data_IF_822920466866
#
_entry.id   IF_822920466866
#
_cell.length_a   1.000
_cell.length_b   1.000
_cell.length_c   1.000
_cell.angle_alpha   90.00
_cell.angle_beta   90.00
_cell.angle_gamma   90.00
#
_symmetry.space_group_name_H-M   'P 1'
#
loop_
_entity.id
_entity.type
_entity.pdbx_description
1 polymer ?
#
# COMPACT_ATOMS: atom_id res chain seq x y z
N UNK A 1 -57.13 43.91 46.29
CA UNK A 1 -56.14 44.15 45.37
C UNK A 1 -55.33 43.45 44.38
N UNK A 2 -55.69 42.93 43.95
CA UNK A 2 -54.72 41.80 43.17
C UNK A 2 -54.08 42.65 41.64
N UNK A 3 -52.70 42.78 41.78
CA UNK A 3 -52.10 42.70 40.62
C UNK A 3 -51.63 41.86 39.96
N UNK A 4 -52.41 41.82 38.57
CA UNK A 4 -51.72 41.09 37.39
C UNK A 4 -50.82 41.22 36.96
N UNK A 5 -49.61 40.60 36.77
CA UNK A 5 -48.64 40.41 36.33
C UNK A 5 -48.51 39.69 35.17
N UNK A 6 -48.47 39.96 33.77
CA UNK A 6 -48.52 39.40 32.74
C UNK A 6 -46.87 39.39 31.85
N UNK A 7 -46.51 38.63 32.34
CA UNK A 7 -45.61 37.54 31.44
C UNK A 7 -45.21 37.56 30.15
N UNK A 8 -44.87 38.61 29.42
CA UNK A 8 -44.76 38.78 27.55
C UNK A 8 -43.63 37.70 27.57
N UNK A 9 -43.91 36.54 26.61
CA UNK A 9 -42.70 35.91 25.89
C UNK A 9 -42.12 36.94 24.57
N UNK A 10 -40.85 36.84 24.76
CA UNK A 10 -40.52 37.18 23.48
C UNK A 10 -41.13 36.18 21.70
N UNK A 11 -40.99 36.80 20.87
CA UNK A 11 -41.46 36.50 19.52
C UNK A 11 -40.56 35.89 19.08
N UNK A 12 -41.15 34.38 18.43
CA UNK A 12 -39.91 33.80 17.51
C UNK A 12 -39.52 34.53 16.66
N UNK A 13 -38.35 34.32 16.18
CA UNK A 13 -37.48 34.61 15.25
C UNK A 13 -37.93 33.66 14.23
N UNK A 14 -38.50 34.26 13.14
CA UNK A 14 -38.51 33.43 11.68
C UNK A 14 -37.08 33.07 11.25
N UNK A 15 -36.89 32.33 11.31
CA UNK A 15 -35.23 31.19 10.10
C UNK A 15 -36.26 31.81 8.88
N UNK A 16 -35.31 32.67 8.00
CA UNK A 16 -35.68 32.59 6.47
C UNK A 16 -34.78 32.37 5.99
N UNK A 17 -35.21 31.16 5.84
CA UNK A 17 -33.88 30.18 4.50
C UNK A 17 -33.92 30.87 3.34
N UNK A 18 -32.95 31.07 3.06
CA UNK A 18 -32.60 31.89 1.83
C UNK A 18 -31.98 30.74 0.88
N UNK A 19 -32.87 30.20 -0.07
CA UNK A 19 -32.24 29.32 -0.60
C UNK A 19 -31.22 29.64 -1.64
N UNK A 20 -29.94 29.04 -1.67
CA UNK A 20 -29.05 29.36 -2.72
C UNK A 20 -29.30 29.49 -4.15
N UNK A 21 -28.66 30.30 -4.92
CA UNK A 21 -29.10 30.75 -5.99
C UNK A 21 -29.22 29.90 -7.09
N UNK A 22 -29.79 29.24 -7.69
CA UNK A 22 -29.13 28.17 -8.96
C UNK A 22 -28.49 28.66 -9.73
N UNK A 23 -27.26 27.35 -9.60
CA UNK A 23 -25.96 27.25 -9.91
C UNK A 23 -26.50 26.79 -11.93
N UNK A 24 -25.56 27.39 -12.59
CA UNK A 24 -25.46 27.59 -13.67
C UNK A 24 -25.46 26.51 -14.75
N UNK A 25 -26.17 25.32 -15.40
CA UNK A 25 -26.15 24.42 -16.11
C UNK A 25 -24.97 24.18 -16.59
N UNK A 26 -23.70 23.44 -16.56
CA UNK A 26 -22.34 22.88 -17.39
C UNK A 26 -21.32 23.39 -16.57
N UNK A 27 -21.82 23.00 -14.99
CA UNK A 27 -19.98 22.90 -14.23
C UNK A 27 -20.23 21.61 -13.71
N UNK A 28 -19.53 20.44 -14.36
CA UNK A 28 -19.94 18.66 -13.25
C UNK A 28 -18.48 19.50 -12.82
N UNK A 29 -18.70 19.92 -11.26
CA UNK A 29 -17.92 19.83 -9.97
C UNK A 29 -17.34 18.61 -10.28
N UNK A 30 -16.43 18.11 -10.68
CA UNK A 30 -16.01 16.06 -10.92
C UNK A 30 -15.47 16.84 -8.88
N UNK A 31 -16.13 16.26 -8.03
CA UNK A 31 -15.44 15.90 -6.85
C UNK A 31 -13.98 15.64 -6.65
N UNK A 32 -13.21 15.76 -6.47
CA UNK A 32 -12.09 15.07 -6.58
C UNK A 32 -12.20 13.91 -5.50
N UNK A 33 -11.47 12.82 -6.30
CA UNK A 33 -12.01 10.95 -6.26
C UNK A 33 -10.98 10.94 -4.73
N UNK A 34 -11.49 10.77 -3.32
CA UNK A 34 -10.95 10.63 -2.38
C UNK A 34 -10.58 9.11 -2.11
N UNK A 35 -9.36 8.88 -3.04
CA UNK A 35 -9.00 7.52 -2.65
C UNK A 35 -9.26 7.70 -0.98
N UNK A 36 -10.41 6.58 -0.78
CA UNK A 36 -10.08 6.11 0.78
C UNK A 36 -9.00 5.17 0.96
N UNK A 37 -7.60 5.68 1.31
CA UNK A 37 -7.06 4.69 1.48
C UNK A 37 -7.38 3.54 3.08
N UNK A 38 -7.19 2.75 3.48
CA UNK A 38 -7.75 1.84 3.57
C UNK A 38 -7.06 1.98 4.86
N UNK A 39 -7.25 2.15 6.38
CA UNK A 39 -5.89 2.25 7.49
C UNK A 39 -5.33 0.35 7.57
N UNK A 40 -4.55 0.73 8.03
CA UNK A 40 -3.46 -0.99 7.68
C UNK A 40 -4.30 -1.24 9.60
N UNK A 41 -4.56 -2.27 8.84
CA UNK A 41 -4.79 -3.31 9.99
C UNK A 41 -3.75 -3.47 11.07
N UNK A 42 -3.58 -3.23 12.02
CA UNK A 42 -2.44 -3.52 12.90
C UNK A 42 -2.04 -5.42 12.88
N UNK A 43 -2.88 -5.86 13.48
CA UNK A 43 -3.39 -7.23 13.51
C UNK A 43 -2.94 -7.57 12.02
N UNK A 44 -3.24 -7.68 10.65
CA UNK A 44 -2.54 -7.68 9.96
C UNK A 44 -1.25 -7.55 9.54
N UNK A 45 -0.45 -6.54 9.32
CA UNK A 45 0.77 -5.90 9.60
C UNK A 45 1.59 -6.72 10.57
N UNK A 46 0.79 -7.12 11.97
CA UNK A 46 1.74 -7.90 12.69
C UNK A 46 2.01 -8.99 12.70
N UNK A 47 0.79 -10.05 11.49
CA UNK A 47 0.88 -11.54 11.37
C UNK A 47 1.68 -11.54 10.29
N UNK A 48 1.32 -10.69 9.78
CA UNK A 48 2.21 -11.10 8.32
C UNK A 48 3.68 -11.02 8.26
N UNK A 49 4.22 -9.87 8.94
CA UNK A 49 6.02 -9.47 9.21
C UNK A 49 6.75 -10.52 10.23
N UNK A 50 5.25 -11.10 11.46
CA UNK A 50 5.81 -11.59 11.71
C UNK A 50 6.11 -12.91 11.50
N UNK A 51 5.25 -13.89 10.63
CA UNK A 51 5.69 -14.85 9.76
C UNK A 51 6.92 -14.97 9.27
N UNK A 52 7.39 -15.85 9.47
CA UNK A 52 9.15 -16.11 9.07
C UNK A 52 8.59 -16.69 7.69
N UNK A 53 9.59 -16.50 6.72
CA UNK A 53 9.31 -16.74 5.25
C UNK A 53 9.43 -18.33 5.27
N UNK A 54 9.40 -19.19 4.11
CA UNK A 54 8.89 -20.41 4.74
C UNK A 54 9.76 -21.14 3.10
N UNK A 55 10.29 -22.35 3.09
CA UNK A 55 10.68 -22.66 2.08
C UNK A 55 10.05 -24.03 1.53
N UNK A 56 9.37 -24.53 0.45
CA UNK A 56 8.69 -25.03 -0.14
C UNK A 56 9.61 -26.57 -1.10
N UNK A 57 9.44 -27.36 -0.76
CA UNK A 57 10.47 -28.01 -1.69
C UNK A 57 9.46 -28.88 -2.62
N UNK A 58 9.42 -28.13 -4.13
CA UNK A 58 8.42 -28.14 -4.88
C UNK A 58 8.84 -29.76 -5.48
N UNK A 59 8.74 -31.04 -4.98
CA UNK A 59 8.98 -32.32 -5.70
C UNK A 59 8.17 -32.67 -6.66
N UNK A 60 7.06 -31.97 -7.33
CA UNK A 60 6.48 -31.84 -8.75
C UNK A 60 6.75 -31.41 -9.37
N UNK A 61 6.96 -31.55 -10.82
CA UNK A 61 6.93 -30.78 -11.90
C UNK A 61 5.33 -29.80 -11.55
N UNK A 62 5.34 -28.80 -12.14
CA UNK A 62 4.06 -27.54 -12.05
C UNK A 62 2.79 -28.20 -13.84
N UNK A 63 2.30 -29.45 -12.65
CA UNK A 63 1.07 -29.08 -13.80
C UNK A 63 0.30 -28.19 -13.69
N UNK A 64 -0.09 -27.21 -14.99
CA UNK A 64 -1.02 -26.36 -15.17
C UNK A 64 -2.54 -26.14 -14.65
N UNK A 65 -2.49 -26.35 -13.03
CA UNK A 65 -3.95 -26.24 -12.57
C UNK A 65 -4.05 -24.47 -12.87
N UNK A 66 -5.06 -24.59 -13.80
CA UNK A 66 -6.22 -23.20 -13.77
C UNK A 66 -6.86 -23.24 -12.32
N UNK A 67 -6.19 -22.27 -11.25
CA UNK A 67 -6.99 -22.30 -10.47
C UNK A 67 -7.28 -20.61 -10.73
N UNK A 68 -8.32 -19.63 -10.81
CA UNK A 68 -8.83 -18.40 -10.91
C UNK A 68 -8.23 -17.95 -9.14
N UNK A 69 -7.23 -17.98 -9.37
CA UNK A 69 -6.97 -17.21 -7.87
C UNK A 69 -6.42 -15.25 -8.90
N UNK A 70 -7.13 -14.53 -7.73
CA UNK A 70 -5.77 -13.31 -8.41
C UNK A 70 -4.50 -13.48 -8.27
N UNK A 71 -3.71 -14.01 -9.41
CA UNK A 71 -2.20 -14.08 -9.31
C UNK A 71 -1.65 -12.88 -10.32
N UNK A 72 -0.89 -12.05 -10.01
CA UNK A 72 0.07 -11.26 -10.68
C UNK A 72 0.76 -11.91 -12.12
N UNK A 73 0.47 -11.48 -13.32
CA UNK A 73 1.09 -11.95 -13.97
C UNK A 73 2.53 -12.08 -14.14
N UNK A 74 3.16 -13.01 -14.50
CA UNK A 74 4.93 -13.36 -14.11
C UNK A 74 5.27 -13.16 -15.34
N UNK A 75 6.43 -12.19 -15.54
CA UNK A 75 7.39 -12.35 -16.26
C UNK A 75 8.67 -12.87 -16.36
N UNK A 76 8.60 -14.09 -16.81
CA UNK A 76 9.78 -14.84 -16.69
C UNK A 76 10.97 -14.23 -17.37
N UNK A 77 11.67 -13.34 -16.65
CA UNK A 77 13.31 -12.74 -16.79
C UNK A 77 14.14 -13.61 -17.29
N UNK A 78 14.83 -14.36 -18.10
CA UNK A 78 15.65 -15.23 -18.35
C UNK A 78 16.83 -14.97 -17.17
N UNK A 79 17.37 -15.79 -16.16
CA UNK A 79 18.30 -16.07 -15.06
C UNK A 79 18.13 -15.10 -14.02
N UNK A 80 16.78 -14.76 -13.95
CA UNK A 80 16.79 -14.37 -12.34
C UNK A 80 15.44 -15.20 -11.97
N UNK A 81 15.26 -15.11 -10.84
CA UNK A 81 14.20 -16.19 -9.90
C UNK A 81 13.06 -15.94 -10.56
N UNK A 82 11.97 -16.75 -10.68
CA UNK A 82 10.21 -16.06 -11.07
C UNK A 82 10.07 -15.88 -9.60
N UNK A 83 9.11 -14.49 -9.97
CA UNK A 83 8.60 -14.30 -8.86
C UNK A 83 6.94 -14.89 -8.84
N UNK A 84 6.12 -14.72 -8.01
CA UNK A 84 4.76 -14.53 -7.99
C UNK A 84 3.96 -14.14 -7.17
N UNK A 85 3.48 -12.81 -7.08
CA UNK A 85 2.47 -12.14 -5.91
C UNK A 85 1.33 -12.53 -5.42
N UNK A 86 1.02 -13.45 -4.45
CA UNK A 86 -0.35 -13.36 -4.18
C UNK A 86 -0.80 -12.65 -3.31
N UNK A 87 -2.04 -12.03 -3.70
CA UNK A 87 -2.54 -11.05 -2.99
C UNK A 87 -3.71 -10.83 -2.38
N UNK A 88 -4.27 -12.50 -2.46
CA UNK A 88 -5.21 -13.26 -1.44
C UNK A 88 -4.45 -13.70 0.15
N UNK A 89 -3.38 -14.50 -0.30
CA UNK A 89 -2.42 -14.49 1.08
C UNK A 89 -1.40 -13.76 1.65
N UNK A 90 -1.21 -12.37 0.90
CA UNK A 90 -0.31 -11.40 0.96
C UNK A 90 1.27 -12.33 1.24
N UNK A 91 1.32 -12.93 0.10
CA UNK A 91 2.89 -13.53 0.25
C UNK A 91 3.65 -13.11 -1.25
N UNK A 92 4.84 -13.30 -1.43
CA UNK A 92 5.80 -13.39 -2.39
C UNK A 92 6.01 -15.02 -2.87
N UNK A 93 6.25 -15.38 -3.63
CA UNK A 93 6.48 -16.69 -3.99
C UNK A 93 8.11 -16.11 -4.78
N UNK A 94 8.70 -17.30 -4.37
CA UNK A 94 10.40 -16.74 -5.35
C UNK A 94 10.56 -18.13 -5.24
N UNK A 95 10.88 -18.52 -6.95
CA UNK A 95 11.15 -19.67 -7.17
C UNK A 95 12.70 -20.10 -8.14
N UNK A 96 13.38 -20.63 -7.74
CA UNK A 96 15.14 -20.60 -7.88
C UNK A 96 15.37 -22.16 -7.47
N UNK A 97 15.88 -22.79 -8.77
CA UNK A 97 16.74 -24.04 -8.58
C UNK A 97 15.93 -24.96 -8.50
N UNK A 98 14.44 -25.35 -8.50
CA UNK A 98 13.48 -26.08 -7.70
C UNK A 98 13.13 -26.16 -6.64
N UNK A 99 13.44 -24.97 -5.92
CA UNK A 99 12.92 -24.54 -4.42
C UNK A 99 11.97 -23.53 -4.53
N UNK A 100 11.05 -23.29 -3.93
CA UNK A 100 9.97 -22.04 -3.86
C UNK A 100 10.14 -22.04 -2.31
N UNK A 101 10.15 -20.34 -2.19
CA UNK A 101 10.28 -19.81 -0.91
C UNK A 101 9.35 -18.68 -0.86
N UNK A 102 8.14 -19.00 0.44
CA UNK A 102 7.02 -18.24 0.29
C UNK A 102 7.69 -16.89 1.22
N UNK A 103 7.36 -15.61 1.33
CA UNK A 103 7.84 -14.66 1.44
C UNK A 103 6.43 -13.54 2.44
N UNK A 104 6.28 -13.62 3.20
CA UNK A 104 5.20 -12.94 3.45
C UNK A 104 5.49 -11.15 3.05
N UNK A 105 4.15 -10.74 2.99
CA UNK A 105 4.20 -8.68 2.30
C UNK A 105 3.04 -8.10 2.91
N UNK A 106 3.34 -7.16 3.41
CA UNK A 106 2.45 -6.08 3.56
C UNK A 106 2.45 -4.78 2.41
N UNK A 107 1.24 -4.73 1.98
CA UNK A 107 0.76 -3.25 1.40
C UNK A 107 1.25 -1.82 2.12
N UNK A 108 1.56 -1.07 1.83
CA UNK A 108 1.90 0.07 2.11
C UNK A 108 1.00 0.94 1.72
N UNK A 109 -0.07 1.51 2.09
CA UNK A 109 -1.33 2.71 2.26
C UNK A 109 -0.64 4.40 2.17
N UNK A 110 0.84 3.83 1.30
CA UNK A 110 1.24 5.24 1.39
C UNK A 110 1.28 6.20 -0.28
N UNK A 111 0.77 7.38 -0.10
CA UNK A 111 0.66 8.14 -1.39
C UNK A 111 1.97 9.09 -1.81
N UNK A 112 2.19 9.15 -2.48
CA UNK A 112 3.21 10.03 -3.49
C UNK A 112 2.59 10.89 -4.35
N UNK A 113 3.42 12.40 -3.78
CA UNK A 113 3.20 13.21 -5.38
C UNK A 113 3.26 12.24 -6.68
N UNK A 114 2.44 12.89 -7.46
CA UNK A 114 1.99 12.90 -8.65
C UNK A 114 3.12 12.66 -9.64
N UNK A 115 3.86 11.64 -9.80
CA UNK A 115 5.16 11.42 -11.18
C UNK A 115 6.68 11.42 -10.09
N UNK A 116 6.26 11.70 -8.60
CA UNK A 116 7.57 11.90 -7.57
C UNK A 116 7.42 10.72 -6.25
N UNK A 117 8.49 10.59 -5.52
CA UNK A 117 9.11 9.75 -4.60
C UNK A 117 8.73 10.56 -3.23
N UNK A 118 8.01 11.87 -3.93
CA UNK A 118 7.46 12.37 -1.76
C UNK A 118 6.83 11.86 -1.77
N UNK A 119 6.56 11.34 -0.03
CA UNK A 119 5.33 11.25 0.41
C UNK A 119 4.51 12.35 0.60
N UNK A 120 3.31 12.34 0.31
CA UNK A 120 2.22 13.39 0.15
C UNK A 120 1.70 13.64 1.68
N UNK A 121 1.16 12.74 2.36
CA UNK A 121 0.30 13.11 3.54
C UNK A 121 0.62 12.32 5.52
N UNK A 122 0.12 12.96 6.12
CA UNK A 122 0.23 12.84 7.20
C UNK A 122 -0.04 10.90 7.47
N UNK A 123 -0.78 10.59 6.95
CA UNK A 123 -1.48 9.10 7.04
C UNK A 123 -0.64 7.93 6.52
N UNK A 124 0.37 8.38 5.83
CA UNK A 124 1.34 7.70 4.81
C UNK A 124 2.60 7.39 6.59
N UNK A 125 2.79 8.42 6.80
CA UNK A 125 3.65 8.54 8.59
C UNK A 125 2.74 7.43 9.40
N UNK A 126 1.89 7.68 9.64
CA UNK A 126 1.30 6.56 10.37
C UNK A 126 1.62 5.24 9.96
N UNK A 127 1.17 5.33 9.08
CA UNK A 127 1.28 3.86 8.39
C UNK A 127 2.65 2.93 8.70
N UNK A 128 3.99 4.14 8.00
CA UNK A 128 5.13 3.86 7.99
C UNK A 128 6.01 3.36 9.64
N UNK A 129 5.28 4.21 10.40
CA UNK A 129 5.38 4.44 11.81
C UNK A 129 4.74 2.72 12.50
N UNK A 130 3.75 2.30 12.21
CA UNK A 130 2.84 1.24 12.66
C UNK A 130 3.97 0.10 12.05
N UNK A 131 4.25 -0.08 10.79
CA UNK A 131 5.08 -0.89 10.31
C UNK A 131 6.51 -1.10 10.83
N UNK A 132 6.96 0.10 11.35
CA UNK A 132 8.60 0.35 12.26
C UNK A 132 8.27 -0.08 13.67
N UNK A 133 7.31 -0.11 14.19
CA UNK A 133 6.81 -0.07 15.57
C UNK A 133 7.03 -2.22 15.41
N UNK A 134 5.97 -2.66 14.55
CA UNK A 134 5.88 -4.29 14.40
C UNK A 134 7.76 -4.80 13.61
N UNK A 135 8.14 -4.53 12.78
CA UNK A 135 9.50 -4.45 12.23
C UNK A 135 10.59 -4.44 13.90
N UNK A 136 10.61 -3.50 14.90
CA UNK A 136 11.30 -3.62 15.53
C UNK A 136 11.18 -4.52 17.00
N UNK A 137 9.81 -4.90 16.91
CA UNK A 137 8.91 -5.88 18.24
C UNK A 137 9.90 -6.92 17.31
N UNK A 138 9.29 -7.51 16.05
CA UNK A 138 9.81 -8.58 15.38
C UNK A 138 11.42 -8.83 15.41
N UNK A 139 12.57 -7.84 15.43
CA UNK A 139 13.72 -7.65 15.84
C UNK A 139 14.64 -8.53 17.27
N UNK A 140 13.44 -7.40 18.33
CA UNK A 140 13.39 -8.41 19.26
C UNK A 140 13.21 -9.92 20.08
N UNK A 141 12.16 -10.43 18.92
CA UNK A 141 12.14 -11.59 19.58
C UNK A 141 12.88 -13.32 18.40
N UNK A 142 12.89 -12.41 17.43
CA UNK A 142 14.13 -13.15 16.10
C UNK A 142 15.01 -12.23 15.68
N UNK A 143 16.23 -11.75 16.32
CA UNK A 143 17.35 -11.39 15.86
C UNK A 143 17.53 -11.65 14.17
N UNK A 144 17.86 -10.63 13.71
CA UNK A 144 18.81 -11.06 12.09
C UNK A 144 17.08 -10.98 11.16
N UNK A 145 15.87 -10.79 11.63
CA UNK A 145 14.90 -11.13 10.35
C UNK A 145 15.06 -9.40 9.54
N UNK A 146 15.16 -9.83 8.28
CA UNK A 146 15.20 -8.72 7.60
C UNK A 146 14.14 -8.50 6.05
N UNK A 147 13.99 -7.64 6.04
CA UNK A 147 12.88 -7.16 5.00
C UNK A 147 13.20 -6.23 3.74
N UNK A 148 12.44 -6.53 2.46
CA UNK A 148 12.92 -5.91 1.67
C UNK A 148 11.79 -4.65 1.56
N UNK A 149 11.96 -3.37 0.48
CA UNK A 149 10.78 -2.54 0.49
C UNK A 149 10.99 -2.82 -0.93
N UNK A 150 9.72 -3.00 -1.36
CA UNK A 150 9.29 -2.93 -3.30
C UNK A 150 8.84 -2.24 -3.68
N UNK A 151 8.87 -1.46 -4.33
CA UNK A 151 8.36 -0.43 -5.42
C UNK A 151 7.80 -0.93 -6.47
N UNK A 152 6.48 -0.68 -6.89
CA UNK A 152 5.62 -0.89 -8.46
C UNK A 152 5.10 0.00 -8.62
N UNK A 153 5.01 0.02 -9.94
CA UNK A 153 3.92 0.99 -10.88
C UNK A 153 2.81 0.34 -11.50
N UNK A 154 2.25 1.03 -12.13
CA UNK A 154 0.86 0.92 -12.97
C UNK A 154 2.07 0.93 -14.47
N UNK A 155 1.10 0.02 -15.56
CA UNK A 155 2.16 0.45 -16.74
C UNK A 155 2.19 1.16 -17.64
N UNK A 156 1.85 2.40 -17.24
CA UNK A 156 1.50 3.70 -17.67
C UNK A 156 3.17 4.40 -17.40
N UNK A 157 3.31 4.84 -19.35
CA UNK A 157 4.89 5.45 -19.07
C UNK A 157 5.91 4.29 -19.72
N UNK A 158 7.17 4.35 -19.61
CA UNK A 158 8.30 3.74 -20.37
C UNK A 158 8.94 2.97 -19.25
N UNK A 159 9.54 1.77 -19.33
CA UNK A 159 10.04 1.22 -18.57
C UNK A 159 11.07 1.74 -18.04
N UNK A 160 12.13 2.15 -18.14
CA UNK A 160 12.87 2.69 -17.73
C UNK A 160 12.57 3.79 -16.34
N UNK A 161 11.67 4.60 -17.03
CA UNK A 161 11.08 5.57 -16.09
C UNK A 161 10.39 4.93 -14.73
N UNK A 162 9.65 4.16 -15.59
CA UNK A 162 8.71 2.99 -14.34
C UNK A 162 9.74 2.39 -13.13
N UNK A 163 10.93 2.03 -13.51
CA UNK A 163 11.86 1.09 -12.87
C UNK A 163 12.67 2.56 -11.96
N UNK A 164 13.10 3.64 -12.60
CA UNK A 164 13.79 4.70 -12.15
C UNK A 164 12.69 5.41 -11.04
N UNK A 165 11.39 5.36 -11.07
CA UNK A 165 10.50 6.19 -10.45
C UNK A 165 10.13 4.44 -8.93
N UNK A 166 9.81 3.53 -9.15
CA UNK A 166 9.47 2.55 -8.26
C UNK A 166 10.94 2.40 -7.11
N UNK A 167 12.30 2.13 -7.91
CA UNK A 167 13.34 2.38 -7.05
C UNK A 167 13.06 3.66 -5.93
N UNK A 168 13.27 4.68 -6.61
CA UNK A 168 12.94 5.80 -5.61
C UNK A 168 12.22 6.24 -4.52
N UNK A 169 11.03 5.33 -4.84
CA UNK A 169 9.75 4.93 -4.31
C UNK A 169 10.50 4.05 -3.10
N UNK A 170 10.63 3.22 -3.16
CA UNK A 170 11.15 2.56 -2.54
C UNK A 170 12.26 2.78 -1.13
N UNK A 171 13.39 3.67 -2.09
CA UNK A 171 14.15 3.96 -1.42
C UNK A 171 14.17 5.36 -0.30
N UNK A 172 12.84 5.82 -0.77
CA UNK A 172 11.86 7.40 0.17
C UNK A 172 11.94 6.58 1.25
N UNK A 173 10.78 4.83 1.38
CA UNK A 173 10.36 4.64 2.26
C UNK A 173 11.65 4.02 3.20
N UNK A 174 12.38 3.15 2.74
CA UNK A 174 13.64 2.99 3.41
C UNK A 174 14.48 3.89 4.47
N UNK A 175 14.13 4.87 3.96
CA UNK A 175 14.74 6.42 4.53
C UNK A 175 14.26 6.77 5.61
N UNK A 176 13.10 6.62 5.36
CA UNK A 176 12.07 7.46 6.51
C UNK A 176 12.35 6.23 7.46
N UNK A 177 11.98 4.51 7.47
CA UNK A 177 11.92 3.79 7.92
C UNK A 177 13.32 3.08 8.90
N UNK A 178 14.34 4.11 8.27
CA UNK A 178 15.96 4.05 9.15
C UNK A 178 16.03 4.79 9.63
N UNK A 179 15.85 6.60 9.44
CA UNK A 179 16.20 7.65 9.59
C UNK A 179 15.20 8.19 10.35
N UNK A 180 14.16 8.39 10.34
CA UNK A 180 13.02 8.67 11.15
C UNK A 180 12.55 7.76 12.67
N UNK A 181 12.65 6.50 12.33
CA UNK A 181 12.33 5.25 13.02
C UNK A 181 13.65 4.50 13.75
N UNK A 182 14.40 4.56 13.17
CA UNK A 182 15.74 3.91 13.68
C UNK A 182 15.60 2.27 13.58
N UNK A 183 15.42 2.22 12.28
CA UNK A 183 15.36 0.38 11.89
C UNK A 183 16.86 0.45 11.64
N UNK A 184 17.28 -0.53 11.66
CA UNK A 184 19.50 -1.15 11.42
C UNK A 184 18.48 -1.20 10.05
N UNK A 185 19.86 -0.73 9.20
CA UNK A 185 19.88 -0.50 7.45
C UNK A 185 20.25 -1.51 7.19
N UNK A 186 21.28 -2.72 8.20
CA UNK A 186 21.39 -4.14 8.12
C UNK A 186 20.27 -4.98 7.78
N UNK A 187 19.25 -4.35 8.47
CA UNK A 187 17.71 -5.14 8.50
C UNK A 187 16.51 -5.15 7.44
N UNK A 188 17.20 -4.02 6.41
CA UNK A 188 16.29 -3.27 5.95
C UNK A 188 17.03 -3.20 4.28
N UNK A 189 16.28 -3.51 2.94
CA UNK A 189 16.79 -3.47 1.54
C UNK A 189 15.35 -2.67 0.89
N UNK A 190 16.28 -2.45 -0.18
CA UNK A 190 14.74 -1.92 -1.35
C UNK A 190 15.40 -1.72 -2.48
N UNK A 191 14.51 -2.30 -3.29
CA UNK A 191 14.46 -2.50 -4.65
C UNK A 191 12.92 -2.00 -5.36
N UNK A 192 13.41 -0.96 -6.83
CA UNK A 192 12.13 -1.20 -7.48
C UNK A 192 12.24 -2.06 -8.68
N UNK A 193 10.57 -2.81 -8.97
CA UNK A 193 10.54 -3.24 -10.14
C UNK A 193 9.56 -2.89 -10.95
N UNK A 194 9.80 -1.79 -11.46
CA UNK A 194 9.16 -1.01 -12.46
C UNK A 194 7.48 -1.72 -12.22
N UNK A 195 6.79 -1.66 -13.63
CA UNK A 195 6.02 -2.32 -14.25
C UNK A 195 5.79 -3.84 -14.46
N UNK A 196 7.47 -4.50 -13.79
CA UNK A 196 7.42 -5.62 -14.41
C UNK A 196 6.13 -6.91 -13.35
N UNK A 197 5.62 -6.20 -12.48
CA UNK A 197 4.74 -7.41 -11.69
C UNK A 197 3.55 -6.74 -11.77
N UNK A 198 2.79 -6.35 -12.93
CA UNK A 198 1.40 -5.77 -12.46
C UNK A 198 0.09 -6.66 -12.35
N UNK A 199 -0.76 -6.10 -11.34
CA UNK A 199 -1.70 -6.98 -10.90
C UNK A 199 -2.80 -6.88 -11.83
N UNK A 200 -3.03 -5.61 -12.66
CA UNK A 200 -4.05 -5.17 -13.44
C UNK A 200 -3.24 -4.62 -14.98
N UNK A 201 -2.63 -5.78 -15.92
CA UNK A 201 -1.55 -5.20 -17.01
C UNK A 201 -2.65 -4.14 -18.07
N UNK A 202 -3.83 -4.02 -18.26
CA UNK A 202 -4.51 -3.58 -18.61
C UNK A 202 -5.89 -3.53 -18.30
N UNK A 203 -5.80 -2.79 -16.64
CA UNK A 203 -6.67 -2.65 -15.79
C UNK A 203 -6.98 -1.21 -16.40
N UNK A 204 -8.60 -0.24 -16.16
CA UNK A 204 -8.72 0.79 -15.84
C UNK A 204 -7.68 1.69 -14.76
N UNK A 205 -8.18 2.66 -14.57
CA UNK A 205 -7.19 3.75 -13.63
C UNK A 205 -7.17 3.60 -12.30
N UNK A 206 -8.51 2.83 -11.61
CA UNK A 206 -8.69 2.16 -10.39
C UNK A 206 -7.75 1.20 -10.19
N UNK A 207 -7.87 0.38 -11.08
CA UNK A 207 -6.89 -0.75 -11.31
C UNK A 207 -5.36 -0.81 -11.07
N UNK A 208 -5.19 0.38 -12.45
CA UNK A 208 -3.63 0.68 -12.07
C UNK A 208 -3.20 1.24 -10.73
N UNK A 209 -4.31 2.21 -10.16
CA UNK A 209 -3.88 2.77 -9.24
C UNK A 209 -3.34 1.99 -8.08
N UNK A 210 -4.02 0.14 -7.62
CA UNK A 210 -3.19 -0.64 -7.29
C UNK A 210 -2.28 -1.46 -7.42
N UNK A 211 -1.72 -1.24 -8.54
CA UNK A 211 -0.15 -1.43 -9.41
C UNK A 211 0.73 -0.17 -8.66
N UNK A 212 0.32 0.59 -8.54
CA UNK A 212 1.18 2.00 -8.13
C UNK A 212 1.58 1.71 -6.42
N UNK A 213 2.09 0.54 -5.99
CA UNK A 213 2.07 0.24 -4.88
C UNK A 213 3.46 0.25 -3.96
N UNK A 214 3.60 0.05 -2.83
CA UNK A 214 5.01 -0.24 -2.36
C UNK A 214 4.84 -1.27 -1.03
N UNK A 215 5.69 -2.25 -1.10
CA UNK A 215 5.20 -3.48 -0.17
C UNK A 215 6.82 -3.51 0.86
N UNK A 216 6.25 -4.26 2.05
CA UNK A 216 7.34 -4.75 3.00
C UNK A 216 7.24 -6.12 2.71
N UNK A 217 8.78 -6.39 2.31
CA UNK A 217 8.45 -8.11 2.23
C UNK A 217 9.29 -8.38 3.61
N UNK A 218 8.76 -9.64 3.74
CA UNK A 218 9.71 -10.25 4.99
C UNK A 218 10.39 -11.24 4.31
N UNK A 219 12.23 -11.20 4.28
CA UNK A 219 13.20 -12.00 3.63
C UNK A 219 13.58 -13.54 4.15
N UNK A 220 13.77 -12.80 5.59
CA UNK A 220 14.64 -13.70 6.68
C UNK A 220 13.45 -13.43 8.05
#
# INVERSE_FOLDING_TARGET
>A
MSALCLVQFPLHAQVTVVSPPATPAGVVVVAPSTVLVRPLDATVISRQLSTAPKVVIVTQTPQPSVQTTKTTTVVDTPGQPRRVYNSERNVVIVEEQGQSREMPYVTLPVLFEKGTAKLLDEESKVALQQVADVILAVSKTEPGSVYDIEGHTSTDGTNEDNMALSAARAKSVYDVLTQAYGIPASSLSAHGYGEMFPMFPQGNEEQMQQDRRVLVVRTK
#
